data_IF_995705980608
#
_entry.id   IF_995705980608
#
_cell.length_a   1.000
_cell.length_b   1.000
_cell.length_c   1.000
_cell.angle_alpha   90.00
_cell.angle_beta   90.00
_cell.angle_gamma   90.00
#
_symmetry.space_group_name_H-M   'P 1'
#
loop_
_entity.id
_entity.type
_entity.pdbx_description
1 polymer ?
#
# COMPACT_ATOMS: atom_id res chain seq x y z
N UNK A 1 -5.38 -9.15 20.30
CA UNK A 1 -6.81 -9.88 19.75
C UNK A 1 -7.22 -8.74 18.53
N UNK A 2 -7.40 -9.15 17.36
CA UNK A 2 -8.07 -8.83 16.36
C UNK A 2 -9.66 -8.80 16.63
N UNK A 3 -10.55 -8.00 16.80
CA UNK A 3 -12.08 -8.18 17.04
C UNK A 3 -12.64 -9.22 15.76
N UNK A 4 -12.44 -10.31 16.22
CA UNK A 4 -12.73 -11.57 15.42
C UNK A 4 -12.81 -11.29 13.70
N UNK A 5 -11.55 -11.11 13.20
CA UNK A 5 -11.21 -10.70 12.03
C UNK A 5 -10.71 -11.88 11.28
N UNK A 6 -11.06 -12.79 10.59
CA UNK A 6 -9.71 -13.65 9.84
C UNK A 6 -9.39 -13.33 8.66
N UNK A 7 -7.93 -13.21 8.60
CA UNK A 7 -6.95 -12.74 7.67
C UNK A 7 -7.03 -13.95 6.64
N UNK A 8 -6.84 -14.05 5.66
CA UNK A 8 -6.89 -14.26 4.18
C UNK A 8 -6.07 -14.03 2.87
N UNK A 9 -5.67 -15.35 1.71
CA UNK A 9 -5.50 -14.53 0.53
C UNK A 9 -6.97 -13.86 -0.26
N UNK A 10 -6.80 -12.80 -0.86
CA UNK A 10 -7.48 -11.99 -1.45
C UNK A 10 -8.44 -12.55 -2.82
N UNK A 11 -9.74 -12.93 -3.13
CA UNK A 11 -9.84 -13.67 -4.50
C UNK A 11 -10.10 -13.04 -5.71
N UNK A 12 -9.56 -13.10 -6.77
CA UNK A 12 -9.87 -12.43 -8.12
C UNK A 12 -10.84 -11.70 -8.39
N UNK A 13 -12.21 -12.21 -7.72
CA UNK A 13 -13.71 -11.44 -8.03
C UNK A 13 -13.49 -9.96 -6.79
N UNK A 14 -12.58 -9.83 -5.90
CA UNK A 14 -12.46 -9.15 -4.85
C UNK A 14 -12.19 -8.12 -5.34
N UNK A 15 -11.51 -7.65 -6.54
CA UNK A 15 -10.55 -6.49 -6.79
C UNK A 15 -11.10 -5.21 -7.23
N UNK A 16 -12.47 -5.12 -6.92
CA UNK A 16 -13.14 -3.81 -6.52
C UNK A 16 -13.17 -3.19 -5.28
N UNK A 17 -13.38 -4.71 -4.31
CA UNK A 17 -13.37 -3.72 -2.42
C UNK A 17 -11.35 -3.75 -2.72
N UNK A 18 -10.57 -4.27 -3.13
CA UNK A 18 -9.02 -4.21 -2.68
C UNK A 18 -8.97 -2.49 -3.61
N UNK A 19 -9.47 -2.18 -4.45
CA UNK A 19 -9.32 -0.73 -4.87
C UNK A 19 -9.66 0.28 -4.04
N UNK A 20 -10.84 0.07 -3.25
CA UNK A 20 -11.78 0.69 -2.88
C UNK A 20 -10.54 1.58 -1.46
N UNK A 21 -10.17 -0.05 -0.57
CA UNK A 21 -9.35 0.05 0.36
C UNK A 21 -7.90 0.52 0.06
N UNK A 22 -7.30 0.51 -1.24
CA UNK A 22 -6.05 0.80 -1.80
C UNK A 22 -6.24 2.42 -1.44
N UNK A 23 -7.35 3.03 -2.12
CA UNK A 23 -7.01 3.99 -2.22
C UNK A 23 -7.85 5.14 -0.79
N UNK A 24 -8.30 4.10 0.17
CA UNK A 24 -7.82 4.55 1.70
C UNK A 24 -6.83 4.91 2.28
N UNK A 25 -5.45 3.61 1.63
CA UNK A 25 -4.82 3.32 2.47
C UNK A 25 -3.84 4.29 1.88
N UNK A 26 -3.85 5.13 0.63
CA UNK A 26 -3.06 6.00 -0.24
C UNK A 26 -3.88 7.23 0.19
N UNK A 27 -4.72 7.34 0.75
CA UNK A 27 -5.42 8.96 1.05
C UNK A 27 -6.02 9.76 -0.31
N UNK A 28 -6.47 8.60 -1.13
CA UNK A 28 -7.17 9.35 -2.76
C UNK A 28 -5.46 9.15 -4.02
N UNK A 29 -4.63 9.00 -3.38
CA UNK A 29 -3.55 8.69 -5.06
C UNK A 29 -3.64 8.08 -5.17
N UNK A 30 -4.50 6.71 -4.87
CA UNK A 30 -4.70 5.57 -5.80
C UNK A 30 -5.32 5.92 -7.03
N UNK A 31 -6.62 6.79 -6.53
CA UNK A 31 -8.01 7.20 -7.28
C UNK A 31 -7.09 8.33 -8.13
N UNK A 32 -6.47 9.26 -7.59
CA UNK A 32 -5.97 10.15 -8.86
C UNK A 32 -4.94 9.39 -9.70
N UNK A 33 -4.27 8.31 -9.47
CA UNK A 33 -3.44 7.88 -10.60
C UNK A 33 -4.03 7.06 -11.54
N UNK A 34 -5.24 6.59 -10.84
CA UNK A 34 -6.33 6.01 -11.88
C UNK A 34 -7.21 6.86 -12.75
N UNK A 35 -7.27 8.10 -12.53
CA UNK A 35 -7.92 9.18 -13.26
C UNK A 35 -7.07 9.47 -14.61
N UNK A 36 -5.55 9.29 -13.85
CA UNK A 36 -5.13 9.39 -15.01
C UNK A 36 -4.99 9.23 -16.79
N UNK A 37 -5.59 7.82 -16.09
CA UNK A 37 -5.87 6.89 -17.47
C UNK A 37 -7.32 7.41 -18.19
N UNK A 38 -8.31 8.16 -17.29
CA UNK A 38 -9.31 8.97 -17.84
C UNK A 38 -8.52 9.96 -18.96
N UNK A 39 -7.75 10.46 -17.95
CA UNK A 39 -7.64 11.96 -18.73
C UNK A 39 -6.82 11.46 -20.44
N UNK A 40 -6.01 10.48 -20.15
CA UNK A 40 -5.08 9.53 -21.56
C UNK A 40 -6.00 9.32 -22.12
N UNK A 41 -7.32 8.82 -22.27
CA UNK A 41 -8.16 8.43 -22.73
C UNK A 41 -8.21 6.71 -23.14
N UNK A 42 -7.23 5.82 -21.85
CA UNK A 42 -7.19 4.92 -21.73
C UNK A 42 -8.45 4.41 -20.56
N UNK A 43 -8.92 4.72 -19.98
CA UNK A 43 -9.91 4.41 -19.54
C UNK A 43 -11.13 4.99 -19.64
N UNK A 44 -12.41 4.57 -19.39
CA UNK A 44 -13.71 5.62 -18.98
C UNK A 44 -13.67 6.08 -17.15
N UNK A 45 -13.41 5.28 -16.59
CA UNK A 45 -12.99 5.53 -15.43
C UNK A 45 -12.45 5.14 -14.23
N UNK A 46 -12.41 6.39 -13.22
CA UNK A 46 -10.95 5.92 -12.49
C UNK A 46 -11.18 4.46 -11.88
N UNK A 47 -12.33 4.20 -11.11
CA UNK A 47 -12.26 3.47 -10.48
C UNK A 47 -12.72 1.55 -11.19
N UNK A 48 -13.29 1.71 -12.32
CA UNK A 48 -13.36 0.71 -13.42
C UNK A 48 -11.66 0.30 -13.76
N UNK A 49 -11.09 1.38 -14.37
CA UNK A 49 -9.96 1.12 -14.23
C UNK A 49 -8.60 0.35 -12.82
N UNK A 50 -8.83 1.56 -11.48
CA UNK A 50 -8.15 0.53 -10.71
C UNK A 50 -8.80 -1.03 -10.19
N UNK A 51 -10.07 -0.43 -10.58
CA UNK A 51 -9.91 -2.38 -9.89
C UNK A 51 -9.71 -3.23 -11.36
N UNK A 52 -9.66 -3.10 -12.35
CA UNK A 52 -9.22 -3.96 -13.60
C UNK A 52 -7.85 -4.26 -13.26
N UNK A 53 -6.96 -3.03 -12.74
CA UNK A 53 -5.58 -3.31 -11.97
C UNK A 53 -5.17 -4.09 -11.10
N UNK A 54 -6.11 -3.98 -10.47
CA UNK A 54 -6.18 -4.98 -9.13
C UNK A 54 -6.43 -6.68 -9.58
N UNK A 55 -7.39 -7.09 -10.23
CA UNK A 55 -8.08 -7.87 -11.03
C UNK A 55 -6.96 -8.86 -11.62
N UNK A 56 -5.24 -7.90 -12.53
CA UNK A 56 -4.55 -8.47 -13.09
C UNK A 56 -3.74 -9.69 -12.56
N UNK A 57 -3.21 -10.73 -13.27
CA UNK A 57 -2.71 -12.03 -13.16
C UNK A 57 -0.96 -11.67 -12.78
N UNK A 58 -0.54 -10.61 -13.68
CA UNK A 58 0.53 -10.67 -13.64
C UNK A 58 1.24 -9.16 -12.92
N UNK A 59 1.87 -8.39 -12.59
CA UNK A 59 2.78 -7.64 -11.78
C UNK A 59 2.81 -7.28 -10.53
N UNK A 60 3.13 -6.73 -9.50
CA UNK A 60 3.19 -6.70 -8.23
C UNK A 60 1.69 -5.38 -7.53
N UNK A 61 1.72 -5.82 -6.93
CA UNK A 61 0.25 -5.10 -5.99
C UNK A 61 -0.42 -5.58 -6.51
N UNK A 62 -0.95 -6.65 -7.13
CA UNK A 62 -2.16 -7.24 -7.57
C UNK A 62 -3.26 -8.08 -6.48
N UNK A 63 -3.96 -8.85 -7.15
CA UNK A 63 -5.13 -9.77 -6.19
C UNK A 63 -4.31 -10.63 -5.64
N UNK A 64 -2.87 -10.89 -6.18
CA UNK A 64 -2.25 -12.29 -5.53
C UNK A 64 -1.31 -11.42 -4.69
N UNK A 65 -1.12 -10.64 -4.84
CA UNK A 65 -0.11 -9.82 -3.50
C UNK A 65 -1.18 -9.59 -2.03
N UNK A 66 -1.92 -9.11 -2.30
CA UNK A 66 -3.14 -9.39 -1.09
C UNK A 66 -3.76 -10.11 -0.23
N UNK A 67 -3.73 -9.96 1.15
CA UNK A 67 -4.35 -10.37 2.25
C UNK A 67 -6.13 -9.38 2.82
N UNK A 68 -6.65 -9.93 2.66
CA UNK A 68 -7.78 -9.16 3.57
C UNK A 68 -7.95 -9.47 4.51
N UNK A 69 -8.42 -8.81 5.50
CA UNK A 69 -9.30 -8.76 6.94
C UNK A 69 -11.03 -8.91 6.87
N UNK A 70 -11.10 -10.19 7.08
CA UNK A 70 -12.66 -10.62 7.12
C UNK A 70 -13.43 -10.54 8.46
N UNK A 71 -14.74 -9.53 9.01
CA UNK A 71 -15.28 -9.70 9.55
C UNK A 71 -16.37 -10.12 9.34
N UNK A 72 -17.14 -11.54 9.90
CA UNK A 72 -17.88 -12.37 8.91
C UNK A 72 -18.44 -12.17 7.49
N UNK A 73 -19.37 -11.63 6.89
CA UNK A 73 -19.14 -12.05 5.13
C UNK A 73 -18.73 -10.50 4.56
N UNK A 74 -17.75 -9.49 5.38
CA UNK A 74 -17.29 -8.13 4.82
C UNK A 74 -16.05 -8.09 5.19
N UNK A 75 -15.18 -7.59 3.84
CA UNK A 75 -13.86 -7.25 3.88
C UNK A 75 -13.67 -6.00 4.63
N UNK A 76 -13.03 -5.92 5.40
CA UNK A 76 -12.92 -4.70 6.57
C UNK A 76 -11.17 -3.84 6.24
N UNK A 77 -10.58 -4.21 6.02
CA UNK A 77 -9.03 -4.08 5.21
C UNK A 77 -8.38 -5.35 4.81
N UNK A 78 -7.18 -4.61 4.04
CA UNK A 78 -6.54 -4.98 3.32
C UNK A 78 -5.06 -4.81 3.32
N UNK A 79 -4.07 -5.45 3.43
CA UNK A 79 -2.53 -5.58 2.95
C UNK A 79 -2.53 -5.64 1.97
N UNK A 80 -1.31 -5.32 1.09
CA UNK A 80 -0.52 -5.42 -0.20
C UNK A 80 0.98 -5.34 -0.37
N UNK A 81 1.52 -6.52 -0.61
CA UNK A 81 2.53 -6.67 -0.34
C UNK A 81 3.37 -7.59 -1.45
N UNK A 82 4.76 -7.54 -1.39
CA UNK A 82 5.38 -8.16 -2.68
C UNK A 82 7.06 -7.82 -2.20
N UNK A 83 7.76 -8.79 -2.57
CA UNK A 83 9.48 -8.38 -2.51
C UNK A 83 9.84 -7.12 -3.53
N UNK A 84 10.58 -7.08 -3.45
CA UNK A 84 11.51 -5.96 -3.75
C UNK A 84 12.77 -6.39 -4.75
N UNK A 85 12.65 -6.76 -6.00
CA UNK A 85 14.08 -7.27 -6.57
C UNK A 85 15.01 -6.37 -7.17
N UNK A 86 16.00 -6.58 -8.00
CA UNK A 86 16.93 -5.73 -8.71
C UNK A 86 16.47 -5.13 -9.86
N UNK A 87 15.07 -5.77 -10.66
CA UNK A 87 14.38 -5.14 -11.43
C UNK A 87 13.68 -3.84 -11.58
N UNK A 88 13.74 -3.30 -9.97
CA UNK A 88 12.84 -1.63 -9.87
C UNK A 88 14.22 -0.77 -10.21
N UNK A 89 15.00 -1.35 -10.49
CA UNK A 89 16.22 -0.28 -10.95
C UNK A 89 16.01 0.00 -12.06
N UNK A 90 15.67 -0.78 -13.13
CA UNK A 90 15.13 -0.22 -14.72
C UNK A 90 13.47 0.20 -14.80
N UNK A 91 12.73 0.20 -13.57
CA UNK A 91 11.84 0.96 -13.45
C UNK A 91 11.48 2.51 -13.67
N UNK A 92 11.01 3.39 -14.65
CA UNK A 92 11.02 4.44 -14.75
C UNK A 92 9.83 5.18 -14.38
N UNK A 93 9.81 6.32 -13.57
CA UNK A 93 8.11 6.31 -13.00
C UNK A 93 7.51 6.95 -14.42
N UNK A 94 6.37 6.73 -14.70
CA UNK A 94 5.24 6.58 -15.69
C UNK A 94 4.73 8.39 -15.23
N UNK A 95 5.07 9.35 -14.59
CA UNK A 95 4.65 10.23 -14.40
C UNK A 95 4.93 10.99 -12.91
N UNK A 96 5.96 12.62 -13.35
CA UNK A 96 6.89 12.92 -12.34
C UNK A 96 6.31 12.81 -10.65
N UNK A 97 5.13 12.73 -10.22
CA UNK A 97 4.24 12.31 -8.86
C UNK A 97 5.17 11.32 -8.47
N UNK A 98 5.28 10.08 -9.35
CA UNK A 98 5.96 8.71 -8.93
C UNK A 98 7.25 8.62 -8.58
N UNK A 99 7.99 9.96 -9.34
CA UNK A 99 9.46 9.74 -9.12
C UNK A 99 9.93 9.79 -7.35
N UNK A 100 9.99 10.82 -7.02
CA UNK A 100 10.15 10.50 -5.10
C UNK A 100 9.86 9.02 -4.48
N UNK A 101 8.77 8.37 -4.72
CA UNK A 101 8.26 7.12 -4.17
C UNK A 101 9.29 5.68 -5.22
N UNK A 102 9.32 5.62 -6.36
CA UNK A 102 10.26 5.20 -6.39
C UNK A 102 11.70 4.87 -6.08
N UNK A 103 12.25 6.03 -6.39
CA UNK A 103 13.60 6.70 -5.71
C UNK A 103 14.01 6.10 -4.20
N UNK A 104 12.49 5.86 -3.20
CA UNK A 104 12.51 5.02 -2.06
C UNK A 104 12.29 3.85 -2.21
N UNK A 105 11.55 3.05 -3.24
CA UNK A 105 11.64 1.35 -3.30
C UNK A 105 13.15 1.39 -3.96
N UNK A 106 13.91 2.35 -4.55
CA UNK A 106 14.89 1.49 -5.19
C UNK A 106 15.95 1.10 -3.90
N UNK A 107 16.03 1.86 -2.72
CA UNK A 107 17.29 1.68 -1.88
C UNK A 107 16.51 0.80 -1.14
N UNK A 108 15.52 -0.04 -1.27
CA UNK A 108 14.79 -1.61 -0.31
C UNK A 108 15.31 -2.67 -1.15
N UNK A 109 15.51 -2.59 -2.22
CA UNK A 109 16.08 -4.11 -2.70
C UNK A 109 16.28 -5.51 -1.52
N UNK A 110 15.56 -6.59 -1.70
CA UNK A 110 15.39 -7.24 -1.19
C UNK A 110 15.27 -7.35 -0.24
N UNK A 111 13.78 -6.74 -0.18
CA UNK A 111 12.71 -6.23 0.99
C UNK A 111 11.70 -7.09 1.01
N UNK A 112 10.54 -7.65 1.81
CA UNK A 112 9.53 -7.43 1.64
C UNK A 112 8.69 -6.35 1.96
N UNK A 113 7.89 -5.40 0.47
CA UNK A 113 7.71 -4.09 0.74
C UNK A 113 6.13 -3.96 0.89
N UNK A 114 5.33 -3.73 1.99
CA UNK A 114 4.16 -3.72 1.93
C UNK A 114 3.89 -1.84 1.38
N UNK A 115 3.13 -2.10 0.19
CA UNK A 115 2.43 -0.98 -0.52
C UNK A 115 1.45 -0.44 0.62
N UNK A 116 0.08 -1.53 0.33
CA UNK A 116 -0.50 -0.82 1.22
C UNK A 116 -1.18 -1.61 2.15
N UNK A 117 -1.56 -0.76 3.40
CA UNK A 117 -2.03 -1.15 4.35
C UNK A 117 -3.36 -0.24 4.74
N UNK A 118 -4.50 -0.46 4.70
CA UNK A 118 -6.31 -0.18 4.50
C UNK A 118 -6.54 -0.86 5.64
N UNK A 119 -7.53 -0.31 5.98
CA UNK A 119 -8.97 -0.65 7.19
C UNK A 119 -10.09 0.71 7.00
N UNK A 120 -11.18 0.33 7.04
CA UNK A 120 -12.05 1.22 6.40
C UNK A 120 -12.38 1.72 8.14
N UNK A 121 -12.36 3.27 8.10
CA UNK A 121 -12.78 3.76 9.25
C UNK A 121 -13.65 3.30 10.19
N UNK A 122 -14.21 2.80 10.29
CA UNK A 122 -15.63 2.21 11.09
C UNK A 122 -15.02 1.08 11.60
N UNK A 123 -14.40 0.57 11.45
CA UNK A 123 -13.43 -0.83 11.38
C UNK A 123 -11.99 -0.57 12.10
N UNK A 124 -11.77 0.92 12.57
CA UNK A 124 -10.01 1.48 12.97
C UNK A 124 -10.55 1.19 14.82
N UNK A 125 -8.93 1.16 15.25
CA UNK A 125 -9.05 1.22 16.47
C UNK A 125 -9.04 -0.27 17.21
N UNK A 126 -10.08 -1.36 16.55
CA UNK A 126 -10.21 -2.51 16.66
C UNK A 126 -8.64 -3.67 16.36
N UNK A 127 -7.71 -3.43 16.27
CA UNK A 127 -6.24 -3.83 16.28
C UNK A 127 -6.14 -4.90 14.87
N UNK A 128 -7.65 -4.27 14.22
CA UNK A 128 -7.10 -4.84 12.41
C UNK A 128 -5.97 -4.67 11.76
N UNK A 129 -5.43 -3.27 12.00
CA UNK A 129 -3.92 -2.84 10.83
C UNK A 129 -3.26 -3.61 11.69
N UNK A 130 -3.14 -3.59 13.04
CA UNK A 130 -1.92 -4.34 12.96
C UNK A 130 -1.53 -5.78 12.98
N UNK A 131 -2.94 -6.52 13.38
CA UNK A 131 -2.93 -8.22 12.49
C UNK A 131 -2.97 -8.15 11.30
N UNK A 132 -3.04 -7.25 10.11
CA UNK A 132 -2.84 -7.31 9.00
C UNK A 132 -0.88 -7.06 8.73
N UNK A 133 -0.22 -6.10 9.43
CA UNK A 133 1.19 -5.48 9.39
C UNK A 133 1.80 -6.96 9.91
N UNK A 134 1.25 -7.64 11.16
CA UNK A 134 1.82 -8.83 11.63
C UNK A 134 1.97 -10.15 11.00
N UNK A 135 1.44 -10.12 9.99
CA UNK A 135 0.99 -11.41 8.96
C UNK A 135 1.67 -11.21 8.01
N UNK A 136 2.38 -9.67 7.61
CA UNK A 136 3.10 -9.55 6.75
C UNK A 136 4.64 -9.50 7.29
N UNK A 137 5.11 -9.50 8.43
CA UNK A 137 5.94 -10.31 8.44
C UNK A 137 6.12 -11.86 8.48
N UNK A 138 4.73 -12.80 8.85
CA UNK A 138 5.13 -14.15 8.53
C UNK A 138 5.29 -14.33 7.21
N UNK A 139 4.57 -13.62 6.12
CA UNK A 139 4.94 -13.31 4.71
C UNK A 139 5.94 -12.94 4.44
N UNK A 140 6.91 -12.14 4.76
CA UNK A 140 8.14 -11.81 4.59
C UNK A 140 9.01 -12.84 4.96
N UNK A 141 8.55 -13.91 6.02
CA UNK A 141 9.62 -14.38 6.34
C UNK A 141 11.26 -14.10 6.99
N UNK A 142 12.09 -14.21 6.20
CA UNK A 142 13.46 -13.47 6.50
C UNK A 142 14.18 -12.79 6.34
N UNK A 143 13.19 -11.78 5.36
CA UNK A 143 13.60 -10.31 4.54
C UNK A 143 13.17 -9.37 5.68
N UNK A 144 13.92 -8.40 5.38
CA UNK A 144 13.75 -7.64 6.14
C UNK A 144 12.03 -6.60 5.55
N UNK A 145 11.79 -6.05 6.55
CA UNK A 145 10.30 -5.87 5.67
C UNK A 145 10.31 -3.97 5.92
N UNK A 146 9.78 -3.50 4.60
CA UNK A 146 9.80 -1.81 4.05
C UNK A 146 8.30 -1.72 3.83
N UNK A 147 7.96 -0.10 3.80
CA UNK A 147 6.43 0.91 3.78
C UNK A 147 7.15 2.36 3.42
N UNK A 148 6.22 2.65 2.91
CA UNK A 148 6.31 4.28 2.19
C UNK A 148 5.02 5.17 3.01
N UNK A 149 4.98 5.64 3.60
CA UNK A 149 3.73 6.52 4.24
C UNK A 149 4.20 7.91 4.01
N UNK A 150 2.90 8.89 4.34
CA UNK A 150 3.13 10.56 4.18
C UNK A 150 3.61 10.91 5.66
N UNK A 151 4.21 11.81 5.41
CA UNK A 151 4.84 12.59 6.66
C UNK A 151 3.49 12.89 8.11
N UNK A 152 2.85 12.85 6.88
CA UNK A 152 1.58 13.53 8.29
C UNK A 152 0.52 12.66 9.05
N UNK A 153 0.47 10.86 8.15
CA UNK A 153 0.53 10.10 8.81
C UNK A 153 0.50 9.60 10.47
N UNK A 154 0.42 10.27 11.31
CA UNK A 154 1.13 9.77 12.25
C UNK A 154 0.44 8.57 13.33
N UNK A 155 -0.75 8.66 12.98
CA UNK A 155 -1.09 7.31 13.40
C UNK A 155 -0.77 6.29 12.88
N UNK A 156 -0.32 5.68 11.52
CA UNK A 156 0.35 4.82 10.90
C UNK A 156 1.98 5.00 10.99
N UNK A 157 2.39 6.22 11.62
CA UNK A 157 3.68 5.98 11.70
C UNK A 157 4.17 5.68 13.18
N UNK A 158 3.23 6.31 14.13
CA UNK A 158 2.82 5.58 15.50
C UNK A 158 2.67 3.94 15.75
N UNK A 159 2.03 2.84 14.99
CA UNK A 159 2.15 1.82 14.40
C UNK A 159 3.07 1.32 14.06
N UNK A 160 3.84 2.12 13.08
CA UNK A 160 5.47 1.36 12.56
C UNK A 160 6.48 1.18 13.69
N UNK A 161 6.07 2.63 14.68
CA UNK A 161 7.25 2.78 15.31
C UNK A 161 7.40 1.70 16.51
N UNK A 162 5.87 1.62 16.68
CA UNK A 162 5.45 -0.05 18.05
C UNK A 162 6.15 -0.74 17.39
N UNK A 163 6.07 -0.78 16.01
CA UNK A 163 6.17 -2.34 15.72
C UNK A 163 7.74 -3.02 15.55
N UNK A 164 9.01 -1.78 15.54
CA UNK A 164 9.76 -1.67 15.39
C UNK A 164 10.43 -1.35 14.12
N UNK A 165 9.67 -1.08 13.22
CA UNK A 165 10.29 -0.05 12.35
C UNK A 165 10.81 1.59 12.63
N UNK A 166 11.77 1.40 11.66
CA UNK A 166 12.45 2.98 11.62
C UNK A 166 12.60 4.03 10.19
N UNK A 167 12.65 4.92 10.61
CA UNK A 167 13.05 5.71 9.49
C UNK A 167 13.92 5.86 8.87
N UNK A 168 14.10 6.07 7.43
CA UNK A 168 15.42 5.41 7.01
C UNK A 168 15.84 6.00 5.92
N UNK A 169 14.72 6.92 5.06
CA UNK A 169 14.72 7.94 4.42
C UNK A 169 13.70 8.76 4.54
N UNK A 170 13.89 9.97 3.60
CA UNK A 170 12.40 10.93 3.03
C UNK A 170 12.49 11.35 1.99
N UNK A 171 11.50 11.29 1.11
CA UNK A 171 11.75 12.29 -0.53
C UNK A 171 10.58 13.18 0.00
N UNK A 172 10.57 14.45 -1.19
CA UNK A 172 9.94 15.21 -0.89
C UNK A 172 8.15 15.09 -1.97
N UNK A 173 7.64 15.23 -1.42
CA UNK A 173 6.15 14.25 -2.43
C UNK A 173 6.17 15.65 -3.52
N UNK A 174 5.67 15.53 -4.82
CA UNK A 174 4.82 16.12 -6.08
C UNK A 174 3.59 16.42 -5.33
N UNK A 175 2.93 17.60 -5.55
CA UNK A 175 1.89 18.20 -5.23
C UNK A 175 0.98 17.40 -6.51
N UNK A 176 -0.49 17.19 -6.27
CA UNK A 176 -1.20 16.36 -7.05
C UNK A 176 -1.94 17.21 -7.64
N UNK A 177 -2.16 18.73 -6.72
CA UNK A 177 -2.76 19.89 -7.28
C UNK A 177 -2.04 21.14 -6.88
N UNK A 178 -2.31 22.52 -7.36
CA UNK A 178 -2.09 23.15 -6.87
C UNK A 178 -1.69 23.98 -4.96
N UNK A 179 -3.26 23.15 -4.33
CA UNK A 179 -3.52 23.33 -2.95
C UNK A 179 -3.81 22.16 -2.14
N UNK A 180 -2.87 21.23 -2.74
CA UNK A 180 -2.35 20.00 -2.25
C UNK A 180 -1.80 20.49 -0.71
N UNK A 181 -1.91 19.91 0.09
CA UNK A 181 -1.37 19.03 1.21
C UNK A 181 -0.10 19.45 1.31
N UNK A 182 1.24 20.04 1.66
CA UNK A 182 2.45 19.79 1.21
C UNK A 182 2.97 18.53 2.55
N UNK A 183 3.81 17.34 2.30
CA UNK A 183 4.09 16.20 2.81
C UNK A 183 5.28 16.00 2.21
N UNK A 184 6.10 15.22 3.19
CA UNK A 184 6.95 14.11 2.68
C UNK A 184 6.85 12.66 2.50
N UNK A 185 6.94 11.47 1.82
CA UNK A 185 7.24 10.10 1.46
C UNK A 185 8.28 10.20 2.30
N UNK A 186 7.56 9.26 3.40
CA UNK A 186 8.60 8.79 4.80
C UNK A 186 9.03 7.22 4.37
N UNK A 187 9.95 6.89 3.95
CA UNK A 187 10.16 5.36 4.19
C UNK A 187 10.74 4.63 5.50
N UNK A 188 9.95 3.58 5.62
CA UNK A 188 10.21 2.96 7.30
C UNK A 188 10.92 1.69 6.97
N UNK A 189 11.70 1.02 7.26
CA UNK A 189 12.42 -0.38 7.22
C UNK A 189 12.35 -1.16 8.79
N UNK A 190 12.06 -2.35 9.28
CA UNK A 190 12.30 -3.49 9.86
C UNK A 190 12.91 -4.44 9.87
N UNK A 191 13.96 -4.17 10.30
CA UNK A 191 15.20 -5.64 10.32
C UNK A 191 14.78 -6.66 11.07
N UNK A 192 15.20 -7.92 10.53
CA UNK A 192 14.44 -9.29 10.82
C UNK A 192 14.85 -8.88 12.60
N UNK A 193 14.46 -9.44 13.39
CA UNK A 193 14.89 -9.37 14.92
C UNK A 193 15.26 -10.64 15.21
#
# INVERSE_FOLDING_TARGET
MAAGATLRPAMRSEAAELAILVDIASHGFASWLWYGGVLSKSAETAFEHGRNRMRQDSGLGTWRDAVVAVLGDEIVGVAISYAIDTSISEIEPKHPVLAPLLALQKQVVGHWFIDSLGVYTAHRGKGIGRALLENEFSRAGKAPVSLITESHNDKAQSLYRVKGFEEVARARAVPLFEDSRKHDWVLFTRKLA
#
